data_IF_045119432274
#
_entry.id   IF_045119432274
#
_cell.length_a   1.000
_cell.length_b   1.000
_cell.length_c   1.000
_cell.angle_alpha   90.00
_cell.angle_beta   90.00
_cell.angle_gamma   90.00
#
_symmetry.space_group_name_H-M   'P 1'
#
loop_
_entity.id
_entity.type
_entity.pdbx_description
1 polymer ?
#
# COMPACT_ATOMS: atom_id res chain seq x y z
N UNK A 1 -16.77 -31.23 14.41
CA UNK A 1 -15.71 -31.86 13.66
C UNK A 1 -14.66 -32.14 14.07
N UNK A 2 -14.00 -33.40 13.77
CA UNK A 2 -13.77 -34.24 14.40
C UNK A 2 -11.57 -33.70 13.76
N UNK A 3 -10.77 -33.18 14.96
CA UNK A 3 -9.48 -32.62 14.40
C UNK A 3 -8.43 -33.71 13.73
N UNK A 4 -8.12 -33.46 12.54
CA UNK A 4 -7.29 -34.54 11.99
C UNK A 4 -5.81 -33.86 12.18
N UNK A 5 -4.91 -34.85 12.25
CA UNK A 5 -3.35 -34.68 12.01
C UNK A 5 -2.98 -34.95 11.01
N UNK A 6 -1.66 -34.30 10.49
CA UNK A 6 -0.70 -34.60 9.45
C UNK A 6 -0.19 -36.21 9.74
N UNK A 7 0.28 -37.16 8.93
CA UNK A 7 1.30 -38.44 8.99
C UNK A 7 2.11 -38.54 8.16
N UNK A 8 3.30 -39.76 7.98
CA UNK A 8 4.21 -39.64 7.21
C UNK A 8 3.85 -39.01 5.59
N UNK A 9 2.91 -39.88 5.23
CA UNK A 9 2.15 -39.74 3.45
C UNK A 9 1.94 -37.89 3.34
N UNK A 10 1.53 -37.15 4.10
CA UNK A 10 1.04 -35.91 4.48
C UNK A 10 2.28 -34.68 3.26
N UNK A 11 3.70 -35.59 3.41
CA UNK A 11 4.38 -34.23 3.00
C UNK A 11 4.22 -34.08 1.47
N UNK A 12 4.27 -32.64 0.99
CA UNK A 12 4.00 -32.23 0.02
C UNK A 12 2.32 -31.88 0.18
N UNK A 13 1.32 -32.01 0.73
CA UNK A 13 0.40 -31.40 1.08
C UNK A 13 0.08 -29.65 1.34
N UNK A 14 -1.22 -29.10 0.35
CA UNK A 14 -1.59 -27.75 0.53
C UNK A 14 -1.79 -27.93 2.12
N UNK A 15 -0.81 -26.35 2.26
CA UNK A 15 -1.25 -25.40 3.42
C UNK A 15 -2.55 -24.36 2.55
N UNK A 16 -3.56 -24.12 3.33
CA UNK A 16 -4.23 -23.11 2.92
C UNK A 16 -4.62 -21.99 3.67
N UNK A 17 -4.95 -21.04 3.37
CA UNK A 17 -5.23 -19.90 4.24
C UNK A 17 -7.04 -19.56 4.49
N UNK A 18 -7.26 -18.60 5.43
CA UNK A 18 -8.65 -18.56 5.28
C UNK A 18 -9.77 -18.25 4.21
N UNK A 19 -8.71 -17.87 2.51
CA UNK A 19 -9.36 -17.65 1.75
C UNK A 19 -9.05 -18.82 0.62
N UNK A 20 -8.95 -20.04 1.28
CA UNK A 20 -8.33 -20.99 1.02
C UNK A 20 -7.44 -20.85 -0.47
N UNK A 21 -6.59 -20.12 -0.11
CA UNK A 21 -5.03 -19.89 -0.85
C UNK A 21 -4.06 -20.71 -0.63
N UNK A 22 -3.46 -21.75 -1.59
CA UNK A 22 -1.96 -22.04 -1.05
C UNK A 22 -0.76 -21.18 -0.93
N UNK A 23 -0.59 -21.41 0.88
CA UNK A 23 0.38 -20.52 1.25
C UNK A 23 1.47 -21.51 1.64
N UNK A 24 1.25 -22.21 1.56
CA UNK A 24 2.81 -23.52 2.29
C UNK A 24 2.39 -24.88 1.39
N UNK A 25 3.49 -25.82 1.57
CA UNK A 25 3.33 -27.28 1.58
C UNK A 25 4.08 -27.70 2.64
N UNK A 26 3.49 -28.91 3.36
CA UNK A 26 3.85 -29.75 4.47
C UNK A 26 5.55 -30.36 3.63
N UNK A 27 5.99 -29.98 5.17
CA UNK A 27 7.60 -30.29 5.02
C UNK A 27 7.63 -31.43 6.01
N UNK A 28 7.08 -31.46 7.02
CA UNK A 28 7.18 -32.23 8.58
C UNK A 28 7.58 -31.51 9.37
N UNK A 29 7.71 -32.32 10.48
CA UNK A 29 7.63 -31.43 12.06
C UNK A 29 8.81 -31.01 12.76
N UNK A 30 8.85 -30.09 13.37
CA UNK A 30 9.72 -29.49 14.27
C UNK A 30 10.44 -30.24 14.93
N UNK A 31 11.87 -30.86 14.68
CA UNK A 31 12.35 -31.93 15.63
C UNK A 31 13.02 -32.75 15.18
N UNK A 32 12.57 -33.14 13.15
CA UNK A 32 13.24 -33.96 12.38
C UNK A 32 13.11 -35.75 12.48
N UNK A 33 11.99 -36.17 13.36
CA UNK A 33 10.77 -37.64 13.14
C UNK A 33 9.69 -37.07 12.33
N UNK A 34 9.32 -38.16 11.55
CA UNK A 34 8.95 -38.03 10.53
C UNK A 34 6.80 -37.70 10.67
N UNK A 35 6.42 -38.45 12.01
CA UNK A 35 5.69 -38.85 12.24
C UNK A 35 4.60 -37.84 13.48
N UNK A 36 3.43 -37.44 12.92
CA UNK A 36 2.77 -36.63 13.73
C UNK A 36 1.50 -38.12 14.15
N UNK A 37 1.60 -38.17 15.51
CA UNK A 37 0.39 -39.69 15.96
C UNK A 37 -0.58 -38.82 16.40
N UNK A 38 -2.10 -39.30 16.13
CA UNK A 38 -3.10 -38.92 16.82
C UNK A 38 -3.27 -38.59 18.77
N UNK A 39 -2.45 -40.00 19.18
CA UNK A 39 -2.32 -39.45 20.66
C UNK A 39 -0.88 -38.85 21.32
N UNK A 40 -0.21 -37.93 19.97
CA UNK A 40 0.92 -36.95 20.53
C UNK A 40 0.80 -35.88 21.23
N UNK A 41 1.77 -35.32 21.32
CA UNK A 41 1.19 -33.92 22.15
C UNK A 41 1.39 -33.16 20.85
N UNK A 42 0.13 -31.84 20.72
CA UNK A 42 0.03 -30.66 20.02
C UNK A 42 1.35 -30.27 19.44
N UNK A 43 1.79 -30.53 18.20
CA UNK A 43 3.17 -30.24 17.58
C UNK A 43 2.73 -29.35 16.04
N UNK A 44 3.50 -28.22 16.01
CA UNK A 44 3.31 -27.39 15.15
C UNK A 44 3.90 -27.82 13.56
N UNK A 45 3.25 -28.18 12.86
CA UNK A 45 3.86 -28.80 11.33
C UNK A 45 4.44 -27.66 10.51
N UNK A 46 5.31 -27.98 10.42
CA UNK A 46 6.54 -26.60 9.01
C UNK A 46 6.19 -27.19 7.59
N UNK A 47 6.08 -26.05 6.74
CA UNK A 47 6.00 -26.06 5.95
C UNK A 47 6.87 -25.47 4.77
N UNK A 48 7.39 -25.46 3.66
CA UNK A 48 7.83 -24.44 2.72
C UNK A 48 6.61 -23.51 2.27
N UNK A 49 7.00 -22.53 2.72
CA UNK A 49 6.23 -21.39 2.42
C UNK A 49 6.26 -20.94 0.78
N UNK A 50 5.22 -20.66 0.08
CA UNK A 50 4.91 -20.45 -1.03
C UNK A 50 5.76 -18.71 -1.59
N UNK A 51 5.93 -17.96 -0.74
CA UNK A 51 6.49 -16.31 -0.73
C UNK A 51 7.87 -17.06 -0.54
N UNK A 52 8.56 -17.46 0.11
CA UNK A 52 9.75 -17.68 0.13
C UNK A 52 10.54 -18.60 -1.21
N UNK A 53 9.57 -19.25 -1.95
CA UNK A 53 9.92 -20.35 -2.76
C UNK A 53 9.86 -19.52 -4.24
N UNK A 54 8.95 -17.99 -4.11
CA UNK A 54 8.34 -17.69 -5.41
C UNK A 54 9.49 -17.25 -6.34
N UNK A 55 10.84 -16.99 -6.34
CA UNK A 55 11.65 -17.11 -7.17
C UNK A 55 12.07 -18.05 -8.18
N UNK A 56 11.50 -19.38 -7.72
CA UNK A 56 11.83 -20.38 -8.83
C UNK A 56 10.28 -20.49 -9.19
N UNK A 57 9.26 -20.24 -8.68
CA UNK A 57 7.70 -20.46 -9.44
C UNK A 57 7.00 -19.40 -10.03
N UNK A 58 7.67 -18.06 -9.90
CA UNK A 58 7.36 -16.98 -10.62
C UNK A 58 7.14 -16.80 -11.93
N UNK A 59 8.30 -17.98 -12.58
CA UNK A 59 7.93 -17.91 -14.10
C UNK A 59 6.98 -18.83 -14.78
N UNK A 60 5.95 -19.60 -13.78
CA UNK A 60 5.39 -20.38 -13.65
C UNK A 60 3.79 -19.69 -13.44
N UNK A 61 3.93 -19.02 -12.13
CA UNK A 61 2.53 -18.64 -11.91
C UNK A 61 2.41 -17.25 -11.81
N UNK A 62 3.25 -16.28 -12.36
CA UNK A 62 3.31 -15.29 -12.78
C UNK A 62 4.10 -14.92 -14.58
N UNK A 63 4.10 -15.63 -15.28
CA UNK A 63 5.08 -15.81 -16.34
C UNK A 63 4.50 -14.31 -17.43
N UNK A 64 3.76 -13.26 -17.08
CA UNK A 64 3.90 -12.13 -17.40
C UNK A 64 4.18 -11.34 -16.65
N UNK A 65 5.13 -11.13 -15.67
CA UNK A 65 5.65 -10.58 -14.64
C UNK A 65 4.50 -9.50 -14.63
N UNK A 66 2.95 -10.09 -14.55
CA UNK A 66 2.02 -8.73 -13.81
C UNK A 66 2.54 -8.37 -12.42
N UNK A 67 3.02 -8.85 -11.40
CA UNK A 67 2.89 -8.39 -9.99
C UNK A 67 1.99 -9.16 -9.27
N UNK A 68 1.52 -10.23 -9.27
CA UNK A 68 0.70 -11.13 -8.95
C UNK A 68 0.94 -11.86 -7.46
N UNK A 69 0.39 -10.94 -6.63
CA UNK A 69 0.79 -11.51 -4.73
C UNK A 69 -0.83 -12.50 -4.54
N UNK A 70 -1.62 -12.87 -4.81
CA UNK A 70 -2.88 -13.80 -5.15
C UNK A 70 -3.78 -13.97 -6.34
N UNK A 71 -3.85 -15.13 -6.73
CA UNK A 71 -5.21 -15.63 -7.62
C UNK A 71 -6.25 -16.58 -6.61
N UNK A 72 -7.80 -16.19 -7.25
CA UNK A 72 -8.55 -16.93 -6.52
C UNK A 72 -9.25 -17.67 -7.88
N UNK A 73 -8.91 -18.99 -7.97
CA UNK A 73 -9.40 -19.66 -9.14
C UNK A 73 -10.67 -20.55 -7.89
N UNK A 74 -11.81 -20.36 -8.66
CA UNK A 74 -12.98 -21.46 -8.55
C UNK A 74 -13.00 -21.87 -9.49
N UNK A 75 -12.24 -23.42 -9.64
CA UNK A 75 -12.05 -24.17 -11.32
C UNK A 75 -13.01 -24.42 -11.88
N UNK A 76 -14.45 -24.19 -11.39
CA UNK A 76 -15.81 -24.84 -12.40
C UNK A 76 -16.87 -23.86 -12.33
N UNK A 77 -16.50 -22.57 -12.27
CA UNK A 77 -17.31 -21.84 -12.32
C UNK A 77 -16.59 -20.78 -13.61
N UNK A 78 -17.37 -20.22 -14.75
CA UNK A 78 -17.60 -19.30 -16.05
C UNK A 78 -16.90 -17.98 -15.26
N UNK A 79 -16.05 -17.98 -13.89
CA UNK A 79 -16.27 -16.77 -12.79
C UNK A 79 -14.79 -16.24 -13.63
N UNK A 80 -14.78 -14.60 -13.51
CA UNK A 80 -13.59 -14.55 -13.96
C UNK A 80 -12.43 -14.75 -13.15
N UNK A 81 -10.90 -15.29 -12.77
CA UNK A 81 -10.31 -15.26 -11.97
C UNK A 81 -9.91 -13.81 -11.51
N UNK A 82 -10.02 -13.65 -9.84
CA UNK A 82 -9.59 -12.38 -9.79
C UNK A 82 -8.07 -12.19 -9.33
N UNK A 83 -7.13 -11.84 -9.60
CA UNK A 83 -5.93 -11.23 -9.64
C UNK A 83 -5.91 -10.44 -8.43
N UNK A 84 -4.39 -10.62 -7.82
CA UNK A 84 -4.77 -9.71 -6.57
C UNK A 84 -3.40 -9.29 -6.70
N UNK A 85 -3.13 -7.73 -6.43
CA UNK A 85 -2.09 -7.08 -6.62
C UNK A 85 -2.12 -6.03 -5.47
N UNK A 86 -0.71 -6.06 -5.32
CA UNK A 86 0.14 -4.54 -4.19
C UNK A 86 -0.87 -3.29 -4.89
N UNK A 87 -0.99 -2.38 -3.42
CA UNK A 87 -1.42 -0.97 -4.12
C UNK A 87 -0.42 -0.15 -3.36
N UNK A 88 -0.11 0.88 -3.51
CA UNK A 88 0.40 1.69 -2.57
C UNK A 88 -0.91 2.74 -1.73
N UNK A 89 -1.35 3.00 -1.06
CA UNK A 89 -2.22 4.04 -0.17
C UNK A 89 -1.42 4.22 1.04
N UNK A 90 -2.49 5.51 1.43
CA UNK A 90 -2.14 6.20 2.19
C UNK A 90 -3.06 7.62 1.84
N UNK A 91 -2.90 8.85 2.67
CA UNK A 91 -3.26 10.36 2.68
C UNK A 91 -3.67 10.82 1.63
N UNK A 92 -4.37 11.63 0.87
CA UNK A 92 -4.25 12.30 -0.34
C UNK A 92 -3.93 13.40 0.02
N UNK A 93 -4.02 14.14 1.48
CA UNK A 93 -3.12 15.36 1.81
C UNK A 93 -2.75 15.03 3.10
N UNK A 94 -1.59 15.42 3.18
CA UNK A 94 -0.49 15.42 4.51
C UNK A 94 0.13 16.78 5.48
N UNK A 95 -0.41 17.58 6.19
CA UNK A 95 -0.49 18.52 6.63
C UNK A 95 0.49 18.31 7.84
N UNK A 96 1.37 17.55 8.60
CA UNK A 96 1.74 17.70 9.62
C UNK A 96 2.55 16.36 9.57
N UNK A 97 2.33 15.04 9.11
CA UNK A 97 2.85 13.57 9.23
C UNK A 97 1.69 12.78 8.57
N UNK A 98 2.01 12.06 7.86
CA UNK A 98 1.45 11.08 6.88
C UNK A 98 1.93 9.34 6.92
N UNK A 99 1.20 8.65 6.83
CA UNK A 99 1.65 7.23 6.43
C UNK A 99 1.69 6.65 5.61
N UNK A 100 2.08 6.25 4.69
CA UNK A 100 1.90 5.06 3.41
C UNK A 100 2.42 3.72 3.30
N UNK A 101 0.95 3.24 2.96
CA UNK A 101 1.72 1.29 3.17
C UNK A 101 0.97 0.79 1.76
N UNK A 102 2.09 0.07 1.15
CA UNK A 102 1.94 -0.83 0.09
C UNK A 102 1.28 -2.15 0.91
N UNK A 103 0.14 -1.90 0.48
CA UNK A 103 -1.14 -2.96 0.83
C UNK A 103 -0.99 -4.49 -0.16
N UNK A 104 -1.06 -5.42 0.62
CA UNK A 104 -0.86 -6.38 -0.15
C UNK A 104 0.50 -7.15 -0.39
N UNK A 105 1.69 -6.64 0.10
CA UNK A 105 3.03 -6.75 -0.17
C UNK A 105 3.35 -8.21 0.37
N UNK A 106 4.53 -8.61 -0.21
CA UNK A 106 5.07 -9.88 -0.30
C UNK A 106 5.39 -10.11 0.67
N UNK A 107 5.36 -11.03 1.60
CA UNK A 107 5.92 -11.17 2.96
C UNK A 107 6.97 -11.62 3.00
N UNK A 108 7.70 -12.19 2.18
CA UNK A 108 9.52 -12.78 1.57
C UNK A 108 10.18 -12.18 0.73
N UNK A 109 9.53 -10.66 0.15
CA UNK A 109 10.20 -9.99 -0.98
C UNK A 109 10.65 -8.77 -0.28
N UNK A 110 12.12 -8.14 -0.51
CA UNK A 110 12.65 -6.95 -0.09
C UNK A 110 11.56 -5.86 -0.67
N UNK A 111 11.34 -4.88 0.29
CA UNK A 111 10.48 -3.77 -0.39
C UNK A 111 11.55 -2.34 0.15
N UNK A 112 11.39 -1.30 -0.80
CA UNK A 112 12.03 -0.26 -0.42
C UNK A 112 11.10 0.77 -1.15
N UNK A 113 11.13 1.96 -0.63
CA UNK A 113 10.33 2.78 -0.97
C UNK A 113 11.17 4.29 -0.94
N UNK A 114 10.90 5.25 -1.51
CA UNK A 114 11.04 6.55 -2.16
C UNK A 114 10.34 7.61 -2.34
N UNK A 115 10.79 9.15 -2.15
CA UNK A 115 10.18 10.09 -2.90
C UNK A 115 10.96 10.66 -3.75
N UNK A 116 9.95 10.47 -4.89
CA UNK A 116 10.33 10.10 -6.53
C UNK A 116 10.18 12.17 -6.81
N UNK A 117 9.55 12.54 -5.74
CA UNK A 117 9.14 14.06 -6.42
C UNK A 117 8.79 14.58 -4.74
N UNK A 118 9.26 16.27 -4.53
CA UNK A 118 8.56 16.79 -3.55
C UNK A 118 9.31 16.32 -2.26
N UNK A 119 10.80 15.90 -2.06
CA UNK A 119 11.46 15.30 -1.53
C UNK A 119 12.07 16.52 0.15
N UNK A 120 12.51 17.22 -0.54
CA UNK A 120 12.15 18.90 0.08
C UNK A 120 11.14 19.21 0.82
N UNK A 121 9.91 18.49 0.91
CA UNK A 121 8.85 19.71 1.62
C UNK A 121 8.77 18.38 3.08
N UNK A 122 9.63 17.55 3.02
CA UNK A 122 9.89 16.38 4.54
C UNK A 122 11.27 16.65 5.11
N UNK A 123 10.94 16.56 6.37
CA UNK A 123 12.39 16.51 7.05
C UNK A 123 12.59 14.95 7.57
N UNK A 124 13.73 14.81 7.57
CA UNK A 124 14.17 13.67 7.74
C UNK A 124 14.33 12.52 6.44
N UNK A 125 14.22 10.96 6.67
CA UNK A 125 14.87 10.21 4.99
C UNK A 125 13.62 10.33 4.88
N UNK A 126 13.67 10.73 3.31
CA UNK A 126 12.78 10.44 2.29
C UNK A 126 13.22 9.45 1.59
N UNK A 127 13.54 8.17 1.72
CA UNK A 127 13.65 6.65 1.38
C UNK A 127 14.24 5.59 2.13
N UNK A 128 13.72 4.39 2.64
CA UNK A 128 13.80 3.61 3.31
C UNK A 128 13.56 2.06 3.06
N UNK A 129 13.36 1.31 3.75
CA UNK A 129 13.13 -0.36 3.07
C UNK A 129 11.53 -0.52 4.64
N UNK A 130 11.01 -1.20 3.73
CA UNK A 130 10.34 -1.89 4.16
C UNK A 130 8.39 -1.47 3.74
N UNK A 131 7.27 -2.09 4.35
CA UNK A 131 6.01 -1.83 3.52
C UNK A 131 5.43 -0.64 4.15
N UNK A 132 5.88 0.24 4.82
CA UNK A 132 5.07 1.54 5.60
C UNK A 132 6.45 2.45 5.40
N UNK A 133 6.30 3.31 4.86
CA UNK A 133 6.56 4.97 4.88
C UNK A 133 6.18 5.75 5.98
N UNK A 134 6.82 6.55 7.17
CA UNK A 134 6.00 7.32 7.58
C UNK A 134 6.99 8.85 7.14
N UNK A 135 6.45 9.92 6.71
CA UNK A 135 6.91 10.81 6.53
C UNK A 135 6.22 12.39 7.52
N UNK A 136 7.33 13.07 7.79
CA UNK A 136 6.94 14.18 8.57
C UNK A 136 7.09 15.38 7.59
N UNK A 137 6.49 16.11 7.59
CA UNK A 137 6.37 17.86 7.14
C UNK A 137 7.63 18.03 7.85
N UNK A 138 8.62 19.27 6.37
CA UNK A 138 9.46 20.21 7.33
C UNK A 138 9.04 21.37 7.62
N UNK A 139 8.27 21.93 7.49
CA UNK A 139 7.45 22.90 8.22
C UNK A 139 6.31 23.31 8.08
N UNK A 140 5.56 24.06 9.14
CA UNK A 140 4.32 24.60 8.32
C UNK A 140 3.87 25.58 7.17
N UNK A 141 5.28 26.07 6.59
CA UNK A 141 5.11 26.97 5.71
C UNK A 141 5.65 26.59 4.15
N UNK A 142 5.86 24.91 4.01
CA UNK A 142 6.05 24.23 2.57
C UNK A 142 4.96 24.07 2.51
N UNK A 143 4.58 24.02 0.66
CA UNK A 143 3.58 22.88 -0.13
C UNK A 143 3.75 22.58 -1.02
N UNK A 144 2.98 22.18 -1.51
CA UNK A 144 3.40 21.31 -3.11
C UNK A 144 2.67 19.72 -3.32
N UNK A 145 3.26 19.61 -4.53
CA UNK A 145 2.75 17.88 -4.69
C UNK A 145 3.80 16.77 -4.54
N UNK A 146 3.85 15.63 -3.97
CA UNK A 146 4.70 15.12 -3.87
C UNK A 146 4.23 13.66 -4.10
N UNK A 147 4.98 12.80 -4.50
CA UNK A 147 4.84 11.20 -5.09
C UNK A 147 6.04 10.12 -4.21
N UNK A 148 5.25 9.11 -3.95
CA UNK A 148 6.07 8.00 -3.10
C UNK A 148 5.84 6.81 -3.91
N UNK A 149 7.11 6.15 -4.47
CA UNK A 149 6.93 4.91 -5.42
C UNK A 149 7.66 4.29 -4.10
N UNK A 150 6.78 2.78 -3.90
CA UNK A 150 7.62 1.46 -3.35
C UNK A 150 8.00 0.71 -4.71
N UNK A 151 9.30 0.14 -4.17
CA UNK A 151 9.54 -0.98 -5.21
C UNK A 151 10.17 -2.47 -4.50
N UNK A 152 9.40 -3.42 -5.04
CA UNK A 152 9.45 -4.52 -4.93
C UNK A 152 10.51 -5.04 -5.54
N UNK A 153 11.48 -5.73 -5.16
CA UNK A 153 12.97 -6.57 -6.02
C UNK A 153 12.79 -7.82 -6.02
N UNK A 154 12.24 -8.81 -6.82
CA UNK A 154 12.41 -9.90 -7.35
C UNK A 154 12.73 -10.91 -8.03
N UNK A 155 13.68 -11.47 -7.95
CA UNK A 155 14.65 -12.50 -8.67
C UNK A 155 13.81 -12.26 -10.24
N UNK A 156 12.41 -12.42 -10.25
CA UNK A 156 11.96 -12.33 -11.65
C UNK A 156 11.29 -11.21 -12.12
N UNK A 157 11.89 -10.24 -11.67
CA UNK A 157 11.58 -8.67 -12.13
C UNK A 157 11.32 -7.40 -10.98
N UNK A 158 11.11 -6.36 -11.41
CA UNK A 158 11.22 -5.15 -10.70
C UNK A 158 9.89 -4.65 -10.75
N UNK A 159 8.98 -4.12 -9.73
CA UNK A 159 7.33 -4.26 -9.84
C UNK A 159 7.60 -2.54 -8.94
N UNK A 160 6.75 -1.62 -9.25
CA UNK A 160 6.59 -0.03 -8.97
C UNK A 160 5.27 0.27 -8.67
N UNK A 161 5.12 0.73 -7.36
CA UNK A 161 3.79 0.96 -7.10
C UNK A 161 4.29 2.83 -6.40
N UNK A 162 3.21 3.67 -7.50
CA UNK A 162 3.11 5.04 -6.79
C UNK A 162 1.72 5.30 -6.39
N UNK A 163 2.32 6.56 -5.23
CA UNK A 163 1.21 6.99 -5.08
C UNK A 163 1.40 8.67 -5.01
N UNK A 164 0.49 9.57 -5.09
CA UNK A 164 0.65 11.09 -5.62
C UNK A 164 -0.14 11.46 -4.53
N UNK A 165 0.26 12.45 -4.08
CA UNK A 165 -0.26 13.49 -2.40
C UNK A 165 0.01 14.74 -2.16
N UNK A 166 -0.59 15.73 -1.66
CA UNK A 166 -0.21 16.90 -1.85
C UNK A 166 0.14 17.06 -0.13
N UNK A 167 1.31 17.86 0.02
CA UNK A 167 1.68 18.29 1.22
C UNK A 167 1.71 19.40 1.97
N UNK A 168 1.35 20.13 3.03
CA UNK A 168 1.31 21.74 3.47
C UNK A 168 -0.41 21.81 3.10
N UNK A 169 -0.05 23.44 3.88
CA UNK A 169 -1.39 24.27 3.18
C UNK A 169 -1.34 24.70 2.11
N UNK A 170 -3.39 24.25 1.39
CA UNK A 170 -3.37 24.84 -0.07
C UNK A 170 -2.69 26.20 -0.01
N UNK A 171 -1.82 26.82 -1.22
CA UNK A 171 -1.15 27.33 -1.63
C UNK A 171 -2.19 28.93 -2.01
N UNK A 172 -2.14 30.13 -0.37
CA UNK A 172 -3.32 31.44 -1.32
C UNK A 172 -2.62 32.15 -2.00
N UNK A 173 -1.40 31.92 -2.54
CA UNK A 173 -1.20 32.78 -3.80
C UNK A 173 -2.80 33.50 -4.75
N UNK A 174 -3.80 32.70 -4.70
CA UNK A 174 -4.58 32.76 -5.79
C UNK A 174 -5.28 34.60 -4.89
N UNK A 175 -4.84 35.84 -5.58
CA UNK A 175 -5.31 36.82 -5.36
C UNK A 175 -7.06 36.94 -5.53
N UNK A 176 -8.03 37.89 -5.14
CA UNK A 176 -9.61 37.76 -4.47
C UNK A 176 -9.47 38.82 -6.60
N UNK A 177 -10.59 38.14 -6.81
CA UNK A 177 -10.63 38.82 -8.08
C UNK A 177 -12.01 39.07 -7.81
N UNK A 178 -12.41 40.69 -8.05
CA UNK A 178 -14.22 41.10 -7.69
C UNK A 178 -14.02 42.89 -7.93
N UNK A 179 -15.34 43.75 -7.98
CA UNK A 179 -14.66 44.62 -8.66
C UNK A 179 -14.36 45.62 -6.97
N UNK A 180 -13.19 46.37 -7.82
CA UNK A 180 -12.63 47.48 -6.97
C UNK A 180 -12.88 48.61 -6.33
N UNK A 181 -14.10 49.39 -7.37
CA UNK A 181 -14.56 50.26 -7.32
C UNK A 181 -16.54 49.67 -6.69
N UNK A 182 -16.45 49.90 -5.34
CA UNK A 182 -18.25 49.38 -5.31
C UNK A 182 -19.18 50.98 -5.02
N UNK A 183 -20.35 51.11 -5.61
CA UNK A 183 -20.79 51.88 -5.29
C UNK A 183 -21.50 51.98 -4.46
N UNK A 184 -22.26 52.71 -3.45
CA UNK A 184 -23.58 52.39 -2.25
C UNK A 184 -24.80 51.66 -2.63
N UNK A 185 -25.55 50.28 -2.38
CA UNK A 185 -26.42 49.55 -2.52
C UNK A 185 -26.28 48.73 -4.01
N UNK A 186 -24.59 48.34 -4.06
CA UNK A 186 -24.07 47.71 -5.42
C UNK A 186 -24.17 45.89 -5.22
N UNK A 187 -24.90 45.20 -5.52
CA UNK A 187 -24.27 43.90 -5.56
C UNK A 187 -22.93 43.57 -6.09
N UNK A 188 -21.88 42.92 -5.36
CA UNK A 188 -20.61 42.59 -6.37
C UNK A 188 -20.16 41.01 -5.74
N UNK A 189 -20.00 40.44 -6.77
CA UNK A 189 -19.18 39.14 -6.40
C UNK A 189 -17.98 39.12 -6.66
N UNK A 190 -17.17 38.53 -5.30
CA UNK A 190 -15.98 38.10 -5.59
C UNK A 190 -15.80 36.28 -5.03
N UNK A 191 -14.56 36.51 -6.16
CA UNK A 191 -14.54 34.98 -6.36
C UNK A 191 -12.58 34.87 -6.63
N UNK A 192 -12.60 33.76 -5.80
CA UNK A 192 -10.91 33.02 -5.99
C UNK A 192 -10.84 32.12 -7.44
N UNK A 193 -9.65 31.86 -7.94
CA UNK A 193 -9.17 30.80 -8.68
C UNK A 193 -8.85 29.31 -7.81
N UNK A 194 -10.15 28.17 -8.25
CA UNK A 194 -9.65 27.09 -7.66
C UNK A 194 -8.71 26.68 -6.61
N UNK A 195 -8.35 26.81 -5.51
CA UNK A 195 -6.92 26.46 -4.91
C UNK A 195 -6.52 24.87 -4.63
N UNK A 196 -5.85 24.25 -5.47
CA UNK A 196 -5.76 22.40 -5.08
C UNK A 196 -5.78 22.75 -3.99
N UNK A 197 -6.15 21.51 -3.41
CA UNK A 197 -5.78 20.97 -2.00
C UNK A 197 -6.84 21.96 -0.85
N UNK A 198 -7.50 23.12 -1.36
CA UNK A 198 -8.33 23.54 -0.36
C UNK A 198 -9.62 23.04 -0.53
N UNK A 199 -10.11 22.65 1.09
CA UNK A 199 -11.59 22.05 1.52
C UNK A 199 -12.49 22.99 1.74
N UNK A 200 -11.94 23.97 1.86
CA UNK A 200 -12.58 25.44 2.64
C UNK A 200 -12.11 26.55 2.49
N UNK A 201 -13.00 27.99 1.85
CA UNK A 201 -12.15 29.06 2.03
C UNK A 201 -12.90 29.93 3.30
N UNK A 202 -11.82 30.88 3.91
CA UNK A 202 -12.60 31.91 4.74
C UNK A 202 -12.59 33.13 4.15
N UNK A 203 -13.15 34.10 4.13
CA UNK A 203 -13.61 35.32 3.36
C UNK A 203 -13.56 36.65 4.93
N UNK A 204 -13.15 37.30 4.80
CA UNK A 204 -13.60 37.88 5.50
C UNK A 204 -13.42 39.58 5.12
N UNK A 205 -14.69 40.94 5.41
CA UNK A 205 -14.49 41.85 4.78
C UNK A 205 -13.97 42.77 6.08
N UNK A 206 -13.20 43.46 5.83
CA UNK A 206 -12.42 44.86 6.37
C UNK A 206 -13.26 45.42 7.32
N UNK A 207 -12.89 45.77 8.54
CA UNK A 207 -13.80 46.61 9.03
C UNK A 207 -14.43 48.01 8.57
N UNK A 208 -15.48 48.62 8.80
CA UNK A 208 -15.65 49.72 8.15
C UNK A 208 -15.95 49.65 6.53
N UNK A 209 -16.47 48.64 5.79
CA UNK A 209 -17.03 48.69 4.61
C UNK A 209 -18.39 48.78 4.35
#
# INVERSE_FOLDING_TARGET
MASGVFEAVSSGSPILNVSKRLISTIRGRVGGTPEFSCGGANENAIGGRISASWPAFCQFLDPGNEGIVAINTIPYSSGTSVKVFPSATGPNNVCTSGSFTLTNAPLDIPISWEIIQGANLFSGSTSGSGKTATLNVLNQSVYGSARIRFTIQAMCGVKQYIKNFTVGKPNTTAGINGGTLVYSGSQVVYSISPVSGATSYNWQLPSGW
#
